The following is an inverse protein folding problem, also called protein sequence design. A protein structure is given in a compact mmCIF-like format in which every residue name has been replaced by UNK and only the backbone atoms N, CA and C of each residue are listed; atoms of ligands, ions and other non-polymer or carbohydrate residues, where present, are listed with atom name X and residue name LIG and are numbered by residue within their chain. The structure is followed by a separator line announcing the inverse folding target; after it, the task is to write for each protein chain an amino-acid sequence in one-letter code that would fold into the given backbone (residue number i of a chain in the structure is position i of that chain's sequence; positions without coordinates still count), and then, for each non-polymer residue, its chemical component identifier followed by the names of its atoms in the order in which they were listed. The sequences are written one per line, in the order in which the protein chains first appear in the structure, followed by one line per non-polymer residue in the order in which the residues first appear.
data_IF_487676256515
#
_entry.id   IF_487676256515
#
_cell.length_a   1.000
_cell.length_b   1.000
_cell.length_c   1.000
_cell.angle_alpha   90.00
_cell.angle_beta   90.00
_cell.angle_gamma   90.00
#
_symmetry.space_group_name_H-M   'P 1'
#
loop_
_entity.id
_entity.type
_entity.pdbx_description
1 polymer ?
#
# COMPACT_ATOMS: atom_id res chain seq x y z
N UNK A 1 11.33 22.88 13.25
CA UNK A 1 11.20 23.21 14.52
C UNK A 1 12.76 22.54 15.62
N UNK A 2 13.35 22.68 16.37
CA UNK A 2 13.91 21.69 16.94
C UNK A 2 13.49 20.37 17.77
N UNK A 3 13.61 19.64 18.05
CA UNK A 3 13.17 18.09 18.49
C UNK A 3 13.69 18.21 19.84
N UNK A 4 13.14 17.82 20.81
CA UNK A 4 13.57 17.04 22.33
C UNK A 4 13.23 16.07 22.50
N UNK A 5 14.28 15.48 23.61
CA UNK A 5 14.65 13.99 23.65
C UNK A 5 13.36 13.39 24.78
N UNK A 6 12.35 12.48 24.35
CA UNK A 6 11.88 11.75 25.67
C UNK A 6 12.13 10.57 25.76
N UNK A 7 12.24 10.35 27.00
CA UNK A 7 12.09 8.59 27.21
C UNK A 7 10.75 8.56 28.22
N UNK A 8 10.41 7.24 28.01
CA UNK A 8 9.74 6.84 27.98
C UNK A 8 9.62 5.02 28.64
N UNK A 9 8.63 4.60 29.97
CA UNK A 9 9.10 3.35 30.12
C UNK A 9 8.04 2.15 29.36
N UNK A 10 8.81 1.33 29.12
CA UNK A 10 7.46 0.33 28.03
C UNK A 10 8.06 -0.95 28.23
N UNK A 11 7.06 -2.12 28.28
CA UNK A 11 7.98 -3.78 27.81
C UNK A 11 8.50 -3.89 26.90
N UNK A 12 9.15 -4.83 26.73
CA UNK A 12 10.09 -5.34 26.00
C UNK A 12 9.43 -5.72 25.05
N UNK A 13 8.48 -6.34 25.13
CA UNK A 13 7.56 -6.54 23.67
C UNK A 13 7.17 -5.59 22.86
N UNK A 14 6.35 -4.63 23.83
CA UNK A 14 5.99 -3.09 22.91
C UNK A 14 7.28 -2.18 22.26
N UNK A 15 8.62 -2.79 22.87
CA UNK A 15 9.22 -2.27 22.30
C UNK A 15 9.76 -2.90 20.76
N UNK A 16 9.68 -4.50 20.80
CA UNK A 16 9.95 -5.00 19.64
C UNK A 16 8.94 -5.05 18.63
N UNK A 17 7.99 -5.16 18.91
CA UNK A 17 6.58 -4.47 18.26
C UNK A 17 7.24 -3.00 17.28
N UNK A 18 7.25 -1.76 17.66
CA UNK A 18 7.49 -0.67 17.32
C UNK A 18 9.07 -0.97 16.37
N UNK A 19 10.14 -1.31 17.62
CA UNK A 19 10.60 -1.69 16.03
C UNK A 19 10.58 -2.30 14.86
N UNK A 20 9.97 -3.67 14.63
CA UNK A 20 8.91 -4.30 13.34
C UNK A 20 8.67 -3.04 12.91
N UNK A 21 7.65 -2.28 13.23
CA UNK A 21 6.78 -1.40 12.52
C UNK A 21 7.44 -0.48 11.92
N UNK A 22 8.12 0.06 12.49
CA UNK A 22 9.04 0.87 12.27
C UNK A 22 9.90 0.56 10.58
N UNK A 23 10.63 -0.75 10.97
CA UNK A 23 11.25 -1.25 9.95
C UNK A 23 10.48 -1.54 8.40
N UNK A 24 9.48 -2.23 8.89
CA UNK A 24 8.15 -2.45 7.75
C UNK A 24 7.84 -1.24 6.95
N UNK A 25 7.42 0.48 7.67
CA UNK A 25 7.45 1.56 7.09
C UNK A 25 9.46 2.27 6.70
N UNK A 26 9.84 1.42 6.34
CA UNK A 26 11.30 1.81 6.03
C UNK A 26 11.46 3.33 7.03
N UNK A 27 11.10 3.48 8.04
CA UNK A 27 10.96 4.89 9.10
C UNK A 27 11.56 4.33 10.49
N UNK A 28 11.56 5.52 11.00
CA UNK A 28 12.42 5.57 12.77
C UNK A 28 11.23 5.19 13.55
N UNK A 29 11.47 4.75 14.48
CA UNK A 29 10.68 4.45 15.62
C UNK A 29 9.84 5.75 16.42
N UNK A 30 10.88 6.85 16.18
CA UNK A 30 10.02 8.09 16.06
C UNK A 30 10.08 9.00 15.75
N UNK A 31 9.98 8.68 14.28
CA UNK A 31 8.99 8.94 13.22
C UNK A 31 7.78 8.37 13.36
N UNK A 32 8.25 7.23 13.66
CA UNK A 32 6.71 6.41 13.47
C UNK A 32 5.28 6.69 14.37
N UNK A 33 6.03 7.36 16.29
CA UNK A 33 5.34 7.71 16.74
C UNK A 33 4.54 9.19 16.84
N UNK A 34 6.13 9.82 16.12
CA UNK A 34 5.49 11.30 15.53
C UNK A 34 4.38 11.36 14.92
N UNK A 35 4.28 10.41 13.86
CA UNK A 35 3.37 10.38 12.99
C UNK A 35 2.38 10.20 12.90
N UNK A 36 2.39 9.08 14.33
CA UNK A 36 0.54 8.75 14.97
C UNK A 36 -0.01 9.91 15.63
N UNK A 37 0.82 10.71 16.47
CA UNK A 37 0.47 11.39 17.12
C UNK A 37 0.32 13.10 16.52
N UNK A 38 1.09 13.74 15.82
CA UNK A 38 1.16 15.00 14.88
C UNK A 38 0.36 14.77 14.03
N UNK A 39 0.24 13.31 13.07
CA UNK A 39 -1.15 13.18 12.39
C UNK A 39 -1.53 11.93 12.71
N UNK A 40 -2.85 12.72 14.07
CA UNK A 40 -3.81 11.83 14.23
C UNK A 40 -4.76 11.58 13.62
N UNK A 41 -4.88 10.37 12.73
CA UNK A 41 -5.87 9.65 12.47
C UNK A 41 -7.33 10.28 12.81
N UNK A 42 -7.28 11.50 12.33
CA UNK A 42 -8.62 12.25 12.41
C UNK A 42 -9.48 11.12 12.12
N UNK A 43 -10.31 10.53 13.03
CA UNK A 43 -11.45 9.84 13.24
C UNK A 43 -12.17 9.68 12.49
N UNK A 44 -12.62 10.74 11.62
CA UNK A 44 -13.52 10.92 10.15
C UNK A 44 -12.39 10.94 9.35
N UNK A 45 -12.55 10.04 8.17
CA UNK A 45 -11.32 9.75 7.22
C UNK A 45 -11.40 11.30 6.70
N UNK A 46 -10.77 11.63 5.86
CA UNK A 46 -10.96 13.42 5.30
C UNK A 46 -11.48 12.47 3.98
N UNK A 47 -12.42 13.71 3.43
CA UNK A 47 -13.10 13.31 2.62
C UNK A 47 -12.36 12.39 1.28
N UNK A 48 -10.98 13.22 1.08
CA UNK A 48 -9.38 12.63 0.26
C UNK A 48 -9.12 11.29 0.48
N UNK A 49 -9.16 11.01 1.78
CA UNK A 49 -9.19 9.81 2.39
C UNK A 49 -10.04 8.26 1.96
N UNK A 50 -11.61 9.17 1.97
CA UNK A 50 -12.48 8.30 1.99
C UNK A 50 -12.59 8.20 0.15
N UNK A 51 -12.43 9.50 -0.83
CA UNK A 51 -12.07 8.91 -2.16
C UNK A 51 -10.93 8.25 -2.72
N UNK A 52 -9.37 8.23 -2.21
CA UNK A 52 -8.39 7.68 -2.60
C UNK A 52 -8.81 6.23 -1.86
N UNK A 53 -9.77 5.66 -1.09
CA UNK A 53 -10.12 4.23 -0.72
C UNK A 53 -11.21 3.71 -1.70
N UNK A 54 -12.35 4.58 -2.17
CA UNK A 54 -13.22 4.80 -3.38
C UNK A 54 -12.33 3.95 -4.16
N UNK A 55 -11.22 4.90 -4.89
CA UNK A 55 -10.57 4.46 -6.46
C UNK A 55 -9.48 2.88 -5.73
N UNK A 56 -9.39 3.03 -4.96
CA UNK A 56 -8.36 1.64 -4.62
C UNK A 56 -9.15 0.83 -4.82
N UNK A 57 -10.22 0.63 -4.10
CA UNK A 57 -11.23 -0.49 -3.89
C UNK A 57 -12.01 -0.80 -5.82
N UNK A 58 -12.28 0.31 -6.29
CA UNK A 58 -12.44 0.43 -7.75
C UNK A 58 -11.24 -0.21 -8.83
N UNK A 59 -9.99 0.07 -8.54
CA UNK A 59 -8.67 -0.30 -9.08
C UNK A 59 -8.54 -1.95 -8.65
N UNK A 60 -8.65 -2.58 -7.25
CA UNK A 60 -9.01 -3.62 -7.13
C UNK A 60 -9.88 -4.54 -7.69
N UNK A 61 -11.16 -3.93 -7.85
CA UNK A 61 -11.95 -4.68 -8.76
C UNK A 61 -12.19 -4.86 -10.52
N UNK A 62 -11.29 -4.01 -10.58
CA UNK A 62 -11.07 -3.43 -12.36
C UNK A 62 -9.69 -4.62 -12.52
N UNK A 63 -8.92 -4.33 -11.98
CA UNK A 63 -7.48 -4.93 -12.32
C UNK A 63 -7.47 -6.37 -13.17
N UNK A 64 -8.20 -7.37 -12.47
CA UNK A 64 -8.50 -8.80 -12.53
C UNK A 64 -8.92 -8.90 -14.10
N UNK A 65 -10.16 -7.93 -14.49
CA UNK A 65 -10.75 -8.16 -15.36
C UNK A 65 -9.44 -7.81 -16.90
N UNK A 66 -9.11 -6.74 -16.22
CA UNK A 66 -8.10 -5.91 -16.88
C UNK A 66 -6.86 -6.59 -17.75
N UNK A 67 -6.22 -7.81 -16.74
CA UNK A 67 -5.34 -9.02 -16.18
C UNK A 67 -6.04 -9.83 -17.33
N UNK A 68 -6.97 -10.53 -17.26
CA UNK A 68 -7.53 -11.61 -18.34
C UNK A 68 -7.73 -10.90 -19.13
N UNK A 69 -8.71 -9.53 -20.13
CA UNK A 69 -8.88 -9.26 -21.51
C UNK A 69 -7.54 -9.43 -22.07
N UNK A 70 -5.96 -8.86 -20.99
CA UNK A 70 -4.83 -8.88 -21.52
C UNK A 70 -4.17 -10.29 -22.03
N UNK A 71 -4.60 -11.06 -21.18
CA UNK A 71 -3.91 -12.56 -21.90
C UNK A 71 -5.01 -13.41 -22.75
N UNK A 72 -6.12 -13.29 -22.91
CA UNK A 72 -7.10 -13.28 -23.51
C UNK A 72 -6.87 -12.86 -25.53
N UNK A 73 -6.35 -11.39 -25.24
CA UNK A 73 -5.68 -10.84 -26.34
C UNK A 73 -4.09 -11.01 -26.94
N UNK A 74 -3.49 -11.39 -25.56
CA UNK A 74 -2.16 -12.11 -26.62
C UNK A 74 -2.13 -13.49 -26.81
N UNK A 75 -3.57 -14.45 -26.41
CA UNK A 75 -3.47 -15.91 -26.94
C UNK A 75 -4.18 -15.84 -27.97
N UNK A 76 -5.09 -14.95 -28.51
CA UNK A 76 -5.85 -14.21 -30.04
C UNK A 76 -4.68 -14.31 -30.85
N UNK A 77 -3.91 -13.40 -30.38
CA UNK A 77 -2.42 -12.70 -31.14
C UNK A 77 -1.56 -13.96 -31.49
N UNK A 78 -1.41 -15.04 -30.56
CA UNK A 78 -0.47 -16.19 -30.81
C UNK A 78 -0.95 -17.03 -32.03
N UNK A 79 -2.36 -17.30 -31.86
CA UNK A 79 -3.06 -17.77 -32.73
C UNK A 79 -3.28 -17.76 -33.97
N UNK A 80 -3.01 -16.26 -34.23
CA UNK A 80 -3.10 -15.91 -35.37
C UNK A 80 -1.88 -15.95 -35.86
N UNK A 81 -0.60 -15.51 -35.44
CA UNK A 81 0.88 -16.19 -35.68
C UNK A 81 0.94 -17.29 -36.13
N UNK A 82 0.14 -18.42 -35.64
CA UNK A 82 1.07 -19.74 -35.64
C UNK A 82 0.04 -19.89 -37.02
N UNK A 83 -1.77 -19.46 -37.54
CA UNK A 83 -1.88 -19.87 -38.66
C UNK A 83 -1.60 -18.94 -39.78
N UNK A 84 -0.75 -17.96 -39.50
CA UNK A 84 0.28 -17.11 -40.88
C UNK A 84 1.54 -17.96 -41.29
N UNK A 85 1.96 -19.31 -40.11
CA UNK A 85 2.75 -19.76 -40.30
C UNK A 85 3.15 -20.87 -40.67
N UNK A 86 1.85 -21.41 -40.57
CA UNK A 86 1.03 -22.87 -41.49
C UNK A 86 0.63 -22.49 -42.65
N UNK A 87 0.01 -21.26 -42.97
CA UNK A 87 -0.43 -20.89 -44.34
C UNK A 87 1.03 -21.15 -45.22
#
# INVERSE_FOLDING_TARGET
MKSERITFLATPEFKSDLNRLAIQQNTSVGALIRARFEHPANEEASPEALELMALVAELQRALPDARRALREGLAEADQVLQELQTA
#
